data_IF_052672539478
#
_entry.id   IF_052672539478
#
_cell.length_a   1.000
_cell.length_b   1.000
_cell.length_c   1.000
_cell.angle_alpha   90.00
_cell.angle_beta   90.00
_cell.angle_gamma   90.00
#
_symmetry.space_group_name_H-M   'P 1'
#
loop_
_entity.id
_entity.type
_entity.pdbx_description
1 polymer ?
#
# COMPACT_ATOMS: atom_id res chain seq x y z
N UNK A 1 17.38 -14.75 -7.61
CA UNK A 1 15.99 -14.42 -7.51
C UNK A 1 15.54 -12.65 -7.53
N UNK A 2 14.94 -12.37 -8.45
CA UNK A 2 14.63 -11.10 -7.67
C UNK A 2 14.16 -10.56 -6.46
N UNK A 3 14.99 -10.13 -5.61
CA UNK A 3 14.33 -9.87 -4.29
C UNK A 3 13.27 -8.75 -4.27
N UNK A 4 12.09 -8.92 -3.86
CA UNK A 4 11.15 -7.95 -4.08
C UNK A 4 11.35 -7.05 -2.97
N UNK A 5 11.83 -5.62 -3.15
CA UNK A 5 11.71 -4.80 -2.62
C UNK A 5 10.94 -4.26 -1.74
N UNK A 6 10.65 -4.56 -0.87
CA UNK A 6 9.25 -4.33 0.37
C UNK A 6 9.86 -3.48 0.88
N UNK A 7 9.03 -2.03 0.95
CA UNK A 7 9.42 -0.31 2.05
C UNK A 7 8.31 -0.87 2.83
N UNK A 8 9.02 -0.67 4.35
CA UNK A 8 8.19 -0.62 5.50
C UNK A 8 7.79 0.72 5.19
N UNK A 9 6.67 1.57 5.94
CA UNK A 9 5.92 2.51 6.74
C UNK A 9 6.76 2.97 7.71
N UNK A 10 7.33 4.27 7.59
CA UNK A 10 8.00 5.22 8.50
C UNK A 10 6.93 5.50 9.53
N UNK A 11 5.74 5.32 9.98
CA UNK A 11 4.83 5.49 10.71
C UNK A 11 4.29 4.41 11.64
N UNK A 12 4.84 3.19 11.09
CA UNK A 12 5.15 2.04 12.00
C UNK A 12 6.08 1.79 13.45
N UNK A 13 5.15 3.08 14.17
CA UNK A 13 5.54 3.11 15.39
C UNK A 13 4.61 3.16 16.72
N UNK A 14 3.33 3.72 16.41
CA UNK A 14 2.00 3.77 17.69
C UNK A 14 1.25 2.67 17.84
N UNK A 15 0.94 1.46 17.19
CA UNK A 15 -0.02 0.70 16.84
C UNK A 15 -0.21 -0.48 15.81
N UNK A 16 0.57 -1.56 15.88
CA UNK A 16 0.58 -3.01 14.97
C UNK A 16 -0.12 -3.11 14.02
N UNK A 17 -0.44 -1.97 13.07
CA UNK A 17 -0.60 -2.25 11.72
C UNK A 17 0.35 -1.77 10.62
N UNK A 18 1.43 -1.64 10.62
CA UNK A 18 2.58 -1.37 9.72
C UNK A 18 2.50 -1.99 8.71
N UNK A 19 2.60 -1.38 7.43
CA UNK A 19 2.10 -1.42 5.70
C UNK A 19 3.68 -1.36 5.56
N UNK A 20 3.84 -2.50 4.24
CA UNK A 20 4.90 -2.82 3.59
C UNK A 20 3.86 -2.42 2.14
N UNK A 21 5.15 -1.82 1.50
CA UNK A 21 4.96 -1.40 -0.08
C UNK A 21 5.47 -2.19 -1.31
N UNK A 22 5.27 -2.27 -2.30
CA UNK A 22 6.61 -2.97 -3.08
C UNK A 22 6.11 -2.67 -4.61
N UNK A 23 6.95 -2.19 -5.56
CA UNK A 23 6.57 -1.98 -6.88
C UNK A 23 6.94 -3.15 -7.95
N UNK A 24 6.30 -3.88 -8.41
CA UNK A 24 7.11 -4.95 -9.35
C UNK A 24 7.22 -4.50 -11.03
N UNK A 25 8.03 -5.74 -11.36
CA UNK A 25 7.83 -5.40 -12.80
C UNK A 25 6.65 -5.32 -13.80
N UNK A 26 5.86 -6.06 -13.30
CA UNK A 26 4.62 -6.27 -13.89
C UNK A 26 3.10 -4.73 -13.90
N UNK A 27 4.23 -3.84 -13.70
CA UNK A 27 2.93 -2.47 -13.26
C UNK A 27 2.25 -2.25 -12.16
N UNK A 28 2.42 -3.32 -11.12
CA UNK A 28 1.61 -3.49 -10.08
C UNK A 28 2.14 -2.41 -8.94
N UNK A 29 1.56 -2.32 -7.85
CA UNK A 29 1.96 -1.94 -6.50
C UNK A 29 1.54 -3.01 -5.67
N UNK A 30 2.13 -3.23 -4.78
CA UNK A 30 1.29 -4.57 -3.96
C UNK A 30 1.48 -4.00 -2.49
N UNK A 31 0.68 -4.02 -1.54
CA UNK A 31 0.27 -3.70 -0.15
C UNK A 31 0.41 -4.81 0.42
N UNK A 32 0.72 -5.11 1.80
CA UNK A 32 0.55 -5.88 2.87
C UNK A 32 0.88 -5.28 4.31
N UNK A 33 0.36 -6.11 4.94
CA UNK A 33 0.81 -5.64 6.73
C UNK A 33 1.77 -6.60 7.20
N UNK A 34 2.49 -6.18 7.98
CA UNK A 34 3.80 -6.42 8.41
C UNK A 34 3.77 -7.90 9.59
N UNK A 35 2.67 -7.98 10.32
CA UNK A 35 2.36 -9.50 10.70
C UNK A 35 1.81 -10.32 10.13
N UNK A 36 0.77 -9.61 9.01
CA UNK A 36 0.17 -10.55 7.64
C UNK A 36 0.74 -11.16 6.91
N UNK A 37 2.14 -11.56 6.45
CA UNK A 37 2.44 -11.27 5.22
C UNK A 37 1.80 -11.42 3.99
N UNK A 38 0.57 -12.63 4.65
CA UNK A 38 -0.03 -13.34 2.86
C UNK A 38 -1.34 -12.30 2.77
N UNK A 39 -1.62 -11.83 3.71
CA UNK A 39 -2.93 -10.64 3.48
C UNK A 39 -2.24 -9.54 2.04
N UNK A 40 -2.46 -9.60 0.88
CA UNK A 40 -1.66 -8.85 -0.66
C UNK A 40 -3.14 -8.01 -0.58
N UNK A 41 -3.05 -7.01 -0.65
CA UNK A 41 -3.80 -5.96 -1.78
C UNK A 41 -3.05 -5.52 -3.01
N UNK A 42 -3.34 -6.01 -4.26
CA UNK A 42 -2.70 -5.06 -5.07
C UNK A 42 -3.35 -4.34 -5.68
N UNK A 43 -2.77 -3.41 -6.39
CA UNK A 43 -3.12 -2.37 -7.31
C UNK A 43 -2.25 -1.58 -8.20
N UNK A 44 -2.43 -0.59 -9.06
CA UNK A 44 -1.79 -0.01 -10.17
C UNK A 44 -0.71 1.22 -9.43
N UNK A 45 0.03 1.82 -10.40
CA UNK A 45 0.41 2.97 -9.44
C UNK A 45 0.17 4.26 -9.26
N UNK A 46 -1.37 4.31 -10.55
CA UNK A 46 -2.05 5.31 -11.25
C UNK A 46 -3.32 5.27 -10.40
N UNK A 47 -3.88 4.06 -9.75
CA UNK A 47 -5.01 4.07 -8.86
C UNK A 47 -4.73 4.04 -7.12
N UNK A 48 -3.54 3.84 -7.23
CA UNK A 48 -2.68 4.11 -5.32
C UNK A 48 -2.76 5.49 -5.41
N UNK A 49 -1.83 5.96 -6.41
CA UNK A 49 -1.83 7.90 -6.54
C UNK A 49 -3.67 8.54 -6.48
N UNK A 50 -3.98 8.42 -7.02
CA UNK A 50 -5.34 8.61 -6.81
C UNK A 50 -6.23 8.30 -5.75
N UNK A 51 -6.29 7.13 -4.97
CA UNK A 51 -6.38 7.04 -3.49
C UNK A 51 -5.81 7.74 -2.58
N UNK A 52 -4.62 7.90 -2.75
CA UNK A 52 -3.42 9.10 -1.78
C UNK A 52 -4.07 10.44 -2.06
N UNK A 53 -4.14 10.72 -3.09
CA UNK A 53 -5.15 12.09 -3.25
C UNK A 53 -6.48 12.53 -2.68
N UNK A 54 -7.24 11.59 -2.80
CA UNK A 54 -8.60 11.80 -2.21
C UNK A 54 -8.41 11.55 -1.18
N UNK A 55 -7.86 10.48 -0.40
CA UNK A 55 -7.18 10.69 1.12
C UNK A 55 -7.25 12.08 1.56
N UNK A 56 -5.66 12.15 1.21
CA UNK A 56 -5.02 13.62 1.40
C UNK A 56 -6.64 15.21 1.00
N UNK A 57 -7.34 14.61 0.10
CA UNK A 57 -8.58 16.05 -0.21
C UNK A 57 -9.57 15.55 0.70
N UNK A 58 -9.91 14.80 1.39
CA UNK A 58 -11.22 14.86 2.22
C UNK A 58 -11.86 14.40 1.02
N UNK A 59 -12.10 13.74 -0.26
CA UNK A 59 -12.98 13.33 -1.02
C UNK A 59 -12.92 12.14 -1.62
N UNK A 60 -12.13 11.18 -0.36
CA UNK A 60 -13.09 9.92 -0.74
C UNK A 60 -14.52 9.59 -0.44
N UNK A 61 -15.25 9.46 -1.62
CA UNK A 61 -16.26 9.62 -1.46
C UNK A 61 -16.86 8.00 -0.57
N UNK A 62 -17.62 7.95 1.03
CA UNK A 62 -17.97 6.77 1.06
C UNK A 62 -18.68 5.96 0.32
N UNK A 63 -18.72 4.89 0.40
CA UNK A 63 -19.66 3.76 -0.57
C UNK A 63 -21.23 4.06 -0.38
N UNK A 64 -21.72 3.86 -1.04
CA UNK A 64 -22.80 4.52 -1.44
C UNK A 64 -23.73 3.26 -1.23
#
# INVERSE_FOLDING_TARGET
MPSTQWQKSSYCADSSNCLNVAAFPDHTVRIRESAAPHAEVTTTRPQLGLLIAAVKGDTLAPDA
#
